data_IF_326474227564
#
_entry.id   IF_326474227564
#
_cell.length_a   1.000
_cell.length_b   1.000
_cell.length_c   1.000
_cell.angle_alpha   90.00
_cell.angle_beta   90.00
_cell.angle_gamma   90.00
#
_symmetry.space_group_name_H-M   'P 1'
#
loop_
_entity.id
_entity.type
_entity.pdbx_description
1 polymer ?
#
# COMPACT_ATOMS: atom_id res chain seq x y z
N UNK A 1 -18.43 -18.05 -8.87
CA UNK A 1 -18.21 -16.85 -7.42
C UNK A 1 -17.08 -15.92 -8.17
N UNK A 2 -17.38 -15.02 -9.01
CA UNK A 2 -16.54 -13.58 -8.98
C UNK A 2 -15.94 -12.63 -8.30
N UNK A 3 -16.09 -13.18 -6.88
CA UNK A 3 -16.05 -11.63 -5.61
C UNK A 3 -14.64 -11.98 -5.19
N UNK A 4 -14.03 -13.63 -4.71
CA UNK A 4 -12.76 -13.75 -4.39
C UNK A 4 -11.41 -13.35 -4.96
N UNK A 5 -11.62 -13.43 -6.41
CA UNK A 5 -10.29 -13.01 -6.85
C UNK A 5 -9.64 -12.11 -6.89
N UNK A 6 -11.16 -11.10 -6.79
CA UNK A 6 -10.83 -9.49 -6.62
C UNK A 6 -10.44 -9.28 -5.53
N UNK A 7 -11.14 -9.83 -4.32
CA UNK A 7 -10.58 -9.18 -2.49
C UNK A 7 -9.08 -9.53 -2.51
N UNK A 8 -8.61 -10.87 -3.00
CA UNK A 8 -7.19 -11.87 -2.86
C UNK A 8 -6.25 -10.55 -3.77
N UNK A 9 -6.38 -10.24 -4.75
CA UNK A 9 -5.81 -9.58 -5.85
C UNK A 9 -5.53 -7.91 -4.84
N UNK A 10 -6.87 -7.30 -4.48
CA UNK A 10 -6.77 -6.60 -3.32
C UNK A 10 -6.11 -6.18 -1.85
N UNK A 11 -6.68 -7.04 -1.43
CA UNK A 11 -5.45 -7.67 -0.24
C UNK A 11 -3.87 -7.79 -0.81
N UNK A 12 -3.72 -8.63 -1.84
CA UNK A 12 -2.32 -8.48 -1.89
C UNK A 12 -1.58 -7.19 -2.46
N UNK A 13 -2.13 -6.37 -3.16
CA UNK A 13 -1.84 -4.87 -3.42
C UNK A 13 -1.32 -4.11 -1.79
N UNK A 14 -2.37 -4.33 -1.11
CA UNK A 14 -2.84 -3.35 0.15
C UNK A 14 -1.42 -3.49 1.10
N UNK A 15 -1.31 -5.02 1.14
CA UNK A 15 -0.48 -6.16 1.86
C UNK A 15 1.72 -5.45 1.25
N UNK A 16 1.49 -5.33 -0.43
CA UNK A 16 2.54 -5.39 -0.48
C UNK A 16 2.69 -3.57 -0.33
N UNK A 17 2.23 -2.79 -0.40
CA UNK A 17 2.22 -1.25 -0.13
C UNK A 17 2.37 -1.14 1.05
N UNK A 18 1.51 -1.73 1.97
CA UNK A 18 1.95 -1.42 3.61
C UNK A 18 3.22 -1.59 4.13
N UNK A 19 3.71 -3.01 3.88
CA UNK A 19 5.12 -3.76 3.56
C UNK A 19 6.53 -2.70 3.01
N UNK A 20 5.87 -2.66 1.97
CA UNK A 20 7.21 -1.53 1.18
C UNK A 20 7.16 0.07 1.81
N UNK A 21 5.99 0.30 1.88
CA UNK A 21 6.27 1.44 3.35
C UNK A 21 6.73 1.65 4.17
N UNK A 22 7.04 0.41 5.21
CA UNK A 22 7.36 0.35 6.85
C UNK A 22 8.78 0.32 5.89
N UNK A 23 9.42 -0.62 4.88
CA UNK A 23 10.79 -0.62 4.62
C UNK A 23 11.45 0.52 3.99
N UNK A 24 10.96 1.19 3.05
CA UNK A 24 11.23 2.71 2.92
C UNK A 24 11.10 3.23 3.77
N UNK A 25 10.54 3.53 4.79
CA UNK A 25 10.41 4.19 6.03
C UNK A 25 11.77 3.85 6.89
N UNK A 26 11.83 3.00 7.00
CA UNK A 26 13.21 2.16 7.78
C UNK A 26 14.56 2.47 7.27
N UNK A 27 14.64 2.66 5.69
CA UNK A 27 15.68 2.79 4.82
C UNK A 27 15.77 4.35 4.50
N UNK A 28 15.23 5.18 4.95
CA UNK A 28 14.94 6.73 5.02
C UNK A 28 15.85 7.15 6.73
N UNK A 29 15.67 6.48 7.40
CA UNK A 29 16.84 6.25 8.76
C UNK A 29 17.94 6.30 8.62
N UNK A 30 18.14 5.93 7.66
CA UNK A 30 19.97 5.09 7.43
C UNK A 30 20.60 6.63 6.84
N UNK A 31 21.88 6.94 6.58
CA UNK A 31 22.18 8.11 6.42
C UNK A 31 22.99 7.93 4.38
N UNK A 32 21.72 7.63 3.90
CA UNK A 32 22.03 7.47 2.23
C UNK A 32 21.40 8.97 1.73
N UNK A 33 21.99 9.08 0.65
CA UNK A 33 21.68 9.90 -0.38
C UNK A 33 19.96 10.27 -0.67
N UNK A 34 19.69 11.36 0.09
CA UNK A 34 17.66 10.89 -0.33
C UNK A 34 17.06 10.25 0.57
N UNK A 35 17.87 10.12 1.89
CA UNK A 35 16.94 9.58 3.19
C UNK A 35 15.48 10.18 3.20
N UNK A 36 15.53 11.55 3.55
CA UNK A 36 13.96 12.18 3.87
C UNK A 36 13.42 12.06 2.70
N UNK A 37 13.41 11.59 1.38
CA UNK A 37 12.70 11.44 0.43
C UNK A 37 11.88 9.97 0.43
N UNK A 38 13.18 8.79 0.87
CA UNK A 38 12.42 7.84 0.94
C UNK A 38 11.59 7.23 2.02
N UNK A 39 11.87 8.11 3.32
CA UNK A 39 10.75 8.29 4.92
C UNK A 39 9.45 8.94 3.77
N UNK A 40 9.45 10.02 3.66
CA UNK A 40 8.25 10.90 2.51
C UNK A 40 7.72 9.44 1.93
N UNK A 41 8.36 8.59 0.92
CA UNK A 41 8.01 7.74 0.08
C UNK A 41 7.07 6.65 0.94
N UNK A 42 7.25 6.41 1.85
CA UNK A 42 7.54 5.25 3.09
C UNK A 42 5.75 5.68 3.18
N UNK A 43 5.50 6.77 3.89
CA UNK A 43 4.44 7.40 4.21
C UNK A 43 3.75 7.57 2.94
N UNK A 44 3.66 7.67 2.02
CA UNK A 44 2.64 7.64 0.92
C UNK A 44 2.47 6.45 0.80
N UNK A 45 3.35 5.59 0.61
CA UNK A 45 2.83 3.70 0.70
C UNK A 45 2.08 3.42 1.61
N UNK A 46 2.52 3.89 2.38
CA UNK A 46 1.25 3.35 3.46
C UNK A 46 -0.13 4.08 3.50
N UNK A 47 -0.54 5.27 3.20
CA UNK A 47 -1.17 6.03 3.24
C UNK A 47 -2.30 5.44 1.90
N UNK A 48 -1.65 4.97 0.92
CA UNK A 48 -2.20 4.30 -0.37
C UNK A 48 -2.72 2.81 -0.06
N UNK A 49 -1.54 2.26 0.91
CA UNK A 49 -2.30 1.16 1.45
C UNK A 49 -3.48 0.81 1.92
N UNK A 50 -4.16 2.37 2.54
CA UNK A 50 -5.35 2.06 3.14
C UNK A 50 -6.67 3.17 2.43
N UNK A 51 -5.93 3.92 1.37
CA UNK A 51 -7.09 4.01 0.19
C UNK A 51 -7.35 2.63 -0.52
N UNK A 52 -6.75 1.85 -1.21
CA UNK A 52 -6.36 1.05 -2.18
C UNK A 52 -7.39 0.06 -1.46
N UNK A 53 -7.86 -0.40 -0.55
CA UNK A 53 -9.18 -2.02 0.01
C UNK A 53 -10.73 -0.88 -0.23
N UNK A 54 -10.85 0.10 -0.48
CA UNK A 54 -12.21 1.02 -0.45
C UNK A 54 -12.30 1.07 -2.35
N UNK A 55 -11.53 0.80 -2.85
CA UNK A 55 -11.62 0.74 -4.38
C UNK A 55 -12.57 -0.56 -5.05
N UNK A 56 -13.46 -0.97 -4.85
CA UNK A 56 -14.01 -1.50 -5.30
C UNK A 56 -15.66 -2.20 -4.33
N UNK A 57 -16.11 -1.16 -3.36
CA UNK A 57 -17.38 -1.58 -2.88
C UNK A 57 -18.35 -1.35 -3.38
N UNK A 58 -18.27 -0.98 -4.61
CA UNK A 58 -19.39 0.07 -5.40
C UNK A 58 -19.66 -0.87 -6.11
N UNK A 59 -19.80 -2.32 -6.17
CA UNK A 59 -20.34 -2.91 -7.42
C UNK A 59 -21.01 -4.71 -7.50
N UNK A 60 -21.09 -5.01 -5.85
CA UNK A 60 -21.84 -5.94 -5.74
C UNK A 60 -23.53 -6.02 -5.75
N UNK A 61 -24.35 -5.49 -5.86
CA UNK A 61 -25.90 -5.21 -6.01
C UNK A 61 -26.04 -4.84 -7.65
N UNK A 62 -26.12 -5.96 -8.64
CA UNK A 62 -26.51 -6.33 -9.96
C UNK A 62 -26.52 -7.95 -9.97
#
# INVERSE_FOLDING_TARGET
MPGHAGAVVRFLLTFALFIGGLVLMGAGGSQVEGAPWLFVGGIAACTLAFMFPMMGTGTTER
#
